data_IF_068296213336
#
_entry.id   IF_068296213336
#
_cell.length_a   1.000
_cell.length_b   1.000
_cell.length_c   1.000
_cell.angle_alpha   90.00
_cell.angle_beta   90.00
_cell.angle_gamma   90.00
#
_symmetry.space_group_name_H-M   'P 1'
#
loop_
_entity.id
_entity.type
_entity.pdbx_description
1 polymer ?
#
# COMPACT_ATOMS: atom_id res chain seq x y z
N UNK A 1 4.91 -19.75 20.08
CA UNK A 1 4.69 -18.77 20.18
C UNK A 1 4.71 -18.36 21.84
N UNK A 2 5.54 -17.72 22.81
CA UNK A 2 5.26 -16.68 23.73
C UNK A 2 3.94 -16.14 24.07
N UNK A 3 3.02 -16.24 25.21
CA UNK A 3 2.14 -15.23 25.95
C UNK A 3 2.26 -14.03 25.65
N UNK A 4 3.74 -13.58 25.80
CA UNK A 4 4.31 -12.39 24.84
C UNK A 4 4.08 -12.00 23.76
N UNK A 5 4.70 -12.77 22.67
CA UNK A 5 4.46 -12.40 21.50
C UNK A 5 3.00 -12.34 21.23
N UNK A 6 2.19 -13.27 21.37
CA UNK A 6 0.57 -13.03 21.27
C UNK A 6 0.18 -11.79 21.51
N UNK A 7 0.36 -11.01 22.71
CA UNK A 7 0.16 -9.98 23.16
C UNK A 7 0.75 -8.53 22.38
N UNK A 8 1.91 -9.04 21.64
CA UNK A 8 2.43 -7.32 21.21
C UNK A 8 1.89 -7.90 19.90
N UNK A 9 1.54 -8.93 19.11
CA UNK A 9 0.74 -8.81 17.93
C UNK A 9 -1.22 -8.30 18.48
N UNK A 10 -1.59 -8.67 18.94
CA UNK A 10 -2.95 -8.20 19.45
C UNK A 10 -2.57 -7.10 19.56
N UNK A 11 -2.09 -6.57 20.50
CA UNK A 11 -1.92 -5.04 20.52
C UNK A 11 -1.63 -3.72 19.81
N UNK A 12 -0.48 -4.59 18.56
CA UNK A 12 -0.08 -3.74 17.56
C UNK A 12 -1.02 -3.55 16.32
N UNK A 13 -2.47 -4.94 15.85
CA UNK A 13 -3.33 -4.90 15.72
C UNK A 13 -4.58 -3.80 16.07
N UNK A 14 -5.06 -3.77 17.60
CA UNK A 14 -5.54 -3.32 18.29
C UNK A 14 -4.95 -1.68 18.04
N UNK A 15 -3.94 -1.54 18.12
CA UNK A 15 -3.40 0.15 17.95
C UNK A 15 -3.85 0.05 16.72
N UNK A 16 -3.05 -0.13 15.38
CA UNK A 16 -3.30 0.22 14.28
C UNK A 16 -4.55 0.13 13.10
N UNK A 17 -5.54 -1.11 13.98
CA UNK A 17 -7.18 -1.36 13.29
C UNK A 17 -7.37 0.73 14.30
N UNK A 18 -7.17 0.56 15.37
CA UNK A 18 -8.07 1.30 16.55
C UNK A 18 -7.56 2.77 15.75
N UNK A 19 -6.33 3.49 15.21
CA UNK A 19 -5.88 4.81 14.80
C UNK A 19 -6.69 4.98 13.68
N UNK A 20 -6.55 4.05 12.82
CA UNK A 20 -7.20 3.78 11.47
C UNK A 20 -8.65 4.13 11.59
N UNK A 21 -9.48 3.35 12.10
CA UNK A 21 -11.03 3.66 12.69
C UNK A 21 -11.63 5.01 13.61
N UNK A 22 -10.42 5.56 14.14
CA UNK A 22 -10.23 6.92 14.84
C UNK A 22 -10.05 8.01 13.77
N UNK A 23 -9.28 7.58 12.98
CA UNK A 23 -8.80 8.90 11.32
C UNK A 23 -10.52 8.97 10.58
N UNK A 24 -11.40 7.60 10.55
CA UNK A 24 -12.40 7.96 9.79
C UNK A 24 -13.40 8.40 10.68
N UNK A 25 -13.94 9.03 11.83
CA UNK A 25 -15.03 9.53 12.68
C UNK A 25 -15.35 10.47 12.11
N UNK A 26 -15.10 11.22 11.10
CA UNK A 26 -15.61 12.28 10.18
C UNK A 26 -15.97 11.84 8.82
N UNK A 27 -15.68 11.04 8.02
CA UNK A 27 -16.18 11.01 6.96
C UNK A 27 -17.14 10.93 6.50
N UNK A 28 -17.71 11.69 5.77
CA UNK A 28 -19.14 11.84 5.41
C UNK A 28 -19.65 11.88 3.96
N UNK A 29 -18.93 12.28 2.84
CA UNK A 29 -18.70 11.89 1.49
C UNK A 29 -17.86 10.72 1.15
N UNK A 30 -18.12 10.68 -0.39
CA UNK A 30 -16.88 10.25 -0.97
C UNK A 30 -16.07 10.54 -1.36
N UNK A 31 -15.96 11.90 -1.35
CA UNK A 31 -14.73 12.39 -1.56
C UNK A 31 -13.62 12.85 -0.28
N UNK A 32 -14.43 12.31 0.63
CA UNK A 32 -13.81 12.38 2.46
C UNK A 32 -12.80 11.12 2.10
N UNK A 33 -13.80 9.99 1.82
CA UNK A 33 -13.23 8.80 1.27
C UNK A 33 -11.77 8.38 1.04
N UNK A 34 -11.78 8.78 -0.93
CA UNK A 34 -11.27 8.21 -1.80
C UNK A 34 -9.93 9.46 -1.63
N UNK A 35 -10.00 10.70 -0.79
CA UNK A 35 -9.58 12.10 -1.41
C UNK A 35 -8.59 12.71 -0.02
N UNK A 36 -9.26 11.55 1.20
CA UNK A 36 -8.95 11.78 2.61
C UNK A 36 -8.58 13.18 3.06
N UNK A 37 -10.12 14.02 2.15
CA UNK A 37 -10.70 15.39 3.60
C UNK A 37 -9.26 16.34 3.14
N UNK A 38 -8.12 16.34 1.95
CA UNK A 38 -7.27 17.16 2.04
C UNK A 38 -6.53 17.54 2.95
N UNK A 39 -6.77 17.34 4.23
CA UNK A 39 -5.75 17.36 5.48
C UNK A 39 -4.88 16.62 5.90
N UNK A 40 -5.01 15.93 5.50
CA UNK A 40 -3.49 15.28 5.78
C UNK A 40 -2.19 15.93 5.25
N UNK A 41 -1.26 15.52 6.69
CA UNK A 41 -0.16 16.58 6.51
C UNK A 41 0.75 15.59 5.17
N UNK A 42 1.45 16.76 4.86
CA UNK A 42 2.62 16.39 3.27
C UNK A 42 2.95 14.91 3.85
N UNK A 43 3.98 14.83 5.07
CA UNK A 43 5.01 14.09 5.45
C UNK A 43 4.03 12.69 5.98
N UNK A 44 3.09 12.56 6.14
CA UNK A 44 1.89 11.08 6.28
C UNK A 44 1.92 10.88 4.78
N UNK A 45 1.29 11.62 3.88
CA UNK A 45 1.37 10.75 2.74
C UNK A 45 2.75 10.60 2.20
N UNK A 46 3.72 11.39 2.41
CA UNK A 46 5.39 10.86 1.72
C UNK A 46 5.48 9.44 2.25
N UNK A 47 5.29 8.73 3.40
CA UNK A 47 5.40 8.03 4.33
C UNK A 47 4.31 6.61 4.08
N UNK A 48 3.06 7.38 3.50
CA UNK A 48 2.36 6.12 2.91
C UNK A 48 2.41 5.60 1.85
N UNK A 49 2.95 6.15 1.23
CA UNK A 49 3.92 6.12 -0.39
C UNK A 49 4.67 5.54 -0.27
N UNK A 50 5.87 5.14 0.76
CA UNK A 50 7.05 4.49 1.10
C UNK A 50 6.19 2.89 1.42
N UNK A 51 5.16 3.20 2.61
CA UNK A 51 4.93 2.14 3.13
C UNK A 51 4.42 1.10 2.33
N UNK A 52 2.91 1.32 1.42
CA UNK A 52 2.20 1.00 0.44
C UNK A 52 3.72 0.48 -0.87
N UNK A 53 4.31 0.57 -0.67
CA UNK A 53 5.21 0.31 -2.02
C UNK A 53 5.81 -0.70 -0.75
N UNK A 54 6.19 -1.16 0.10
CA UNK A 54 6.89 -1.83 0.63
C UNK A 54 6.33 -2.98 1.05
N UNK A 55 6.21 -4.16 0.50
CA UNK A 55 5.47 -5.34 1.05
C UNK A 55 6.42 -6.21 1.68
N UNK A 56 5.13 -7.30 2.50
CA UNK A 56 6.49 -8.83 2.95
C UNK A 56 7.16 -9.20 1.97
N UNK A 57 6.76 -9.50 0.45
CA UNK A 57 7.52 -9.91 -0.03
C UNK A 57 8.77 -9.35 -0.82
N UNK A 58 8.95 -7.92 -0.53
CA UNK A 58 10.19 -6.94 -0.79
C UNK A 58 11.09 -7.46 1.20
N UNK A 59 10.74 -7.49 1.47
CA UNK A 59 10.90 -8.04 3.02
C UNK A 59 11.72 -9.31 3.28
N UNK A 60 10.85 -10.10 2.81
CA UNK A 60 11.91 -11.69 2.37
C UNK A 60 12.63 -11.95 1.74
N UNK A 61 12.60 -11.35 0.80
CA UNK A 61 13.07 -11.40 -1.20
C UNK A 61 14.69 -10.73 -1.18
N UNK A 62 14.38 -9.63 -0.69
CA UNK A 62 15.76 -8.88 -0.85
C UNK A 62 16.75 -9.00 0.14
N UNK A 63 16.60 -9.72 1.42
CA UNK A 63 17.69 -10.00 2.04
C UNK A 63 17.85 -11.64 1.65
N UNK A 64 17.00 -12.29 1.11
CA UNK A 64 17.39 -13.29 0.44
C UNK A 64 18.03 -13.16 -0.97
N UNK A 65 18.19 -12.37 -1.23
CA UNK A 65 19.17 -12.29 -2.62
C UNK A 65 19.82 -12.07 -1.97
N UNK A 66 20.27 -10.81 -1.46
CA UNK A 66 21.69 -10.25 -0.77
C UNK A 66 22.43 -11.38 -0.23
N UNK A 67 22.17 -12.53 0.79
CA UNK A 67 22.49 -13.56 1.27
C UNK A 67 22.90 -14.38 0.12
N UNK A 68 22.85 -14.38 -0.48
CA UNK A 68 23.35 -14.72 -2.47
C UNK A 68 24.56 -14.08 -2.87
N UNK A 69 25.07 -13.35 -2.27
CA UNK A 69 25.65 -12.08 -2.67
C UNK A 69 25.25 -11.01 -3.83
N UNK A 70 24.37 -11.57 -4.28
CA UNK A 70 23.75 -10.28 -5.37
C UNK A 70 23.04 -8.70 -4.97
N UNK A 71 23.57 -7.99 -5.84
CA UNK A 71 23.26 -6.75 -5.18
C UNK A 71 22.70 -6.08 -6.62
N UNK A 72 21.93 -7.05 -7.46
CA UNK A 72 20.84 -6.76 -8.52
C UNK A 72 19.98 -5.47 -8.06
N UNK A 73 19.27 -5.93 -6.85
CA UNK A 73 17.93 -4.88 -6.59
C UNK A 73 18.13 -4.19 -6.28
N UNK A 74 19.07 -3.34 -5.90
CA UNK A 74 19.89 -1.88 -6.21
C UNK A 74 19.64 -0.90 -7.36
N UNK A 75 19.69 -2.13 -8.68
CA UNK A 75 19.33 -0.98 -9.45
C UNK A 75 17.35 -0.67 -9.62
N UNK A 76 16.67 -1.71 -9.28
CA UNK A 76 15.31 -1.24 -9.13
C UNK A 76 15.49 -0.11 -8.27
N UNK A 77 16.13 0.01 -6.75
CA UNK A 77 15.88 1.29 -5.89
C UNK A 77 16.20 2.75 -6.22
N UNK A 78 17.79 2.45 -7.39
CA UNK A 78 17.94 3.71 -8.38
C UNK A 78 17.30 3.74 -9.21
N UNK A 79 16.33 2.78 -9.72
CA UNK A 79 15.43 3.27 -11.20
C UNK A 79 14.12 3.89 -10.13
N UNK A 80 13.82 3.68 -9.27
CA UNK A 80 12.67 3.99 -8.56
C UNK A 80 12.58 5.54 -8.18
N UNK A 81 14.38 5.96 -7.63
CA UNK A 81 14.19 7.28 -7.41
C UNK A 81 14.08 8.10 -8.41
N UNK A 82 15.02 7.77 -10.10
CA UNK A 82 15.06 8.05 -11.17
C UNK A 82 13.49 9.08 -11.69
N UNK A 83 13.27 7.47 -11.75
CA UNK A 83 11.67 7.44 -11.94
C UNK A 83 10.44 8.22 -11.55
N UNK A 84 10.65 8.16 -9.99
CA UNK A 84 9.79 9.42 -8.98
C UNK A 84 10.49 10.93 -9.21
N UNK A 85 11.79 11.17 -8.99
CA UNK A 85 11.82 12.68 -9.92
C UNK A 85 11.45 12.86 -11.10
N UNK A 86 11.22 12.22 -12.06
CA UNK A 86 11.45 12.45 -13.50
C UNK A 86 9.47 13.02 -13.35
N UNK A 87 8.68 12.08 -12.39
CA UNK A 87 6.90 11.91 -12.29
C UNK A 87 7.34 13.23 -11.12
N UNK A 88 7.64 13.63 -10.44
CA UNK A 88 7.62 15.00 -9.65
C UNK A 88 7.85 16.20 -10.39
N UNK A 89 8.77 15.81 -11.63
CA UNK A 89 8.99 17.13 -12.49
C UNK A 89 8.02 17.08 -13.20
N UNK A 90 7.64 16.66 -13.84
CA UNK A 90 6.82 16.84 -15.31
C UNK A 90 4.95 16.44 -15.21
N UNK A 91 4.78 15.49 -13.74
CA UNK A 91 3.48 15.09 -13.75
C UNK A 91 2.52 15.91 -12.32
N UNK A 92 3.64 15.90 -11.42
CA UNK A 92 3.21 16.79 -10.35
C UNK A 92 2.91 18.20 -10.33
N UNK A 93 3.35 19.29 -11.23
CA UNK A 93 2.80 20.57 -11.29
C UNK A 93 1.73 20.56 -12.17
N UNK A 94 0.62 19.61 -12.86
CA UNK A 94 -0.36 19.59 -13.53
C UNK A 94 -1.47 19.30 -12.18
N UNK A 95 -1.24 18.65 -11.58
CA UNK A 95 -2.13 18.30 -10.80
C UNK A 95 -1.96 19.66 -9.60
N UNK A 96 -1.28 20.20 -9.37
CA UNK A 96 -1.76 21.47 -7.99
C UNK A 96 -1.75 22.91 -8.76
N UNK A 97 -2.21 22.84 -10.95
CA UNK A 97 -2.61 23.35 -10.90
C UNK A 97 -4.52 23.37 -11.60
N UNK A 98 -4.44 21.88 -11.06
CA UNK A 98 -6.08 22.04 -11.37
C UNK A 98 -7.04 21.24 -12.72
N UNK A 99 -5.01 21.17 -13.15
CA UNK A 99 -5.82 20.87 -14.68
C UNK A 99 -5.72 19.33 -14.90
N UNK A 100 -5.34 18.17 -13.76
CA UNK A 100 -5.51 16.93 -14.04
C UNK A 100 -5.99 16.49 -12.66
N UNK A 101 -7.25 15.46 -12.48
CA UNK A 101 -7.73 14.70 -11.13
C UNK A 101 -6.73 13.54 -11.51
N UNK A 102 -6.18 13.01 -11.92
CA UNK A 102 -5.62 11.48 -11.90
C UNK A 102 -4.56 11.45 -13.10
N UNK A 103 -3.58 10.64 -12.83
CA UNK A 103 -2.79 10.12 -14.09
C UNK A 103 -3.56 9.62 -15.39
N UNK A 104 -4.69 8.62 -15.48
CA UNK A 104 -5.61 8.56 -16.15
C UNK A 104 -6.21 9.53 -16.97
N UNK A 105 -6.59 10.34 -16.00
CA UNK A 105 -7.62 11.56 -17.11
C UNK A 105 -6.35 12.43 -18.13
N UNK A 106 -5.23 12.51 -17.31
CA UNK A 106 -4.39 13.42 -18.44
C UNK A 106 -4.05 12.72 -19.56
N UNK A 107 -3.69 11.02 -19.32
CA UNK A 107 -3.43 10.10 -20.64
C UNK A 107 -5.21 10.32 -21.56
N UNK A 108 -6.41 10.11 -21.08
CA UNK A 108 -7.61 10.89 -21.84
C UNK A 108 -7.11 11.81 -22.37
N UNK A 109 -7.02 13.42 -21.84
CA UNK A 109 -6.91 14.42 -22.37
C UNK A 109 -6.03 14.25 -23.82
N UNK A 110 -4.99 13.60 -24.06
CA UNK A 110 -4.17 13.73 -24.73
C UNK A 110 -4.19 12.38 -25.90
N UNK A 111 -4.35 11.20 -25.38
CA UNK A 111 -4.91 10.06 -26.43
C UNK A 111 -6.18 9.46 -26.89
N UNK A 112 -7.24 10.17 -25.87
CA UNK A 112 -8.89 9.50 -26.02
C UNK A 112 -8.69 8.36 -25.12
N UNK A 113 -10.24 8.63 -24.87
CA UNK A 113 -10.70 7.59 -24.18
C UNK A 113 -10.98 6.07 -23.91
N UNK A 114 -10.19 5.29 -25.31
CA UNK A 114 -9.59 4.22 -25.53
C UNK A 114 -8.16 4.18 -24.73
N UNK A 115 -7.46 4.93 -24.54
CA UNK A 115 -6.00 5.23 -24.14
C UNK A 115 -6.50 4.76 -22.51
N UNK A 116 -7.53 5.89 -21.82
CA UNK A 116 -7.86 5.33 -20.57
C UNK A 116 -8.06 4.60 -20.13
N UNK A 117 -9.24 4.16 -21.01
CA UNK A 117 -10.05 2.40 -20.52
C UNK A 117 -8.96 1.67 -20.58
N UNK A 118 -8.21 1.12 -21.46
CA UNK A 118 -6.87 0.11 -21.61
C UNK A 118 -6.13 0.44 -20.37
N UNK A 119 -5.47 1.54 -20.20
CA UNK A 119 -4.31 1.47 -19.71
C UNK A 119 -4.97 1.40 -17.98
N UNK A 120 -6.34 1.95 -17.57
CA UNK A 120 -6.75 1.20 -16.38
C UNK A 120 -6.75 -0.09 -16.31
N UNK A 121 -7.65 -0.84 -17.52
CA UNK A 121 -7.94 -2.17 -17.35
C UNK A 121 -6.27 -2.45 -16.95
N UNK A 122 -5.27 -2.60 -17.82
CA UNK A 122 -3.93 -3.37 -18.00
C UNK A 122 -3.56 -2.76 -16.41
N UNK A 123 -3.58 -1.70 -15.85
CA UNK A 123 -3.21 -1.35 -14.40
C UNK A 123 -3.97 -2.13 -13.20
N UNK A 124 -5.40 -2.23 -13.60
CA UNK A 124 -6.21 -3.09 -12.52
C UNK A 124 -5.98 -4.61 -12.43
N UNK A 125 -5.64 -5.27 -13.90
CA UNK A 125 -5.04 -6.72 -13.79
C UNK A 125 -4.23 -6.82 -13.09
N UNK A 126 -2.70 -5.85 -13.41
CA UNK A 126 -1.45 -6.47 -12.77
C UNK A 126 -1.33 -6.21 -11.89
N UNK A 127 -2.17 -4.60 -11.28
CA UNK A 127 -2.46 -4.35 -9.47
C UNK A 127 -2.88 -5.75 -8.60
N UNK A 128 -4.20 -6.40 -9.13
CA UNK A 128 -4.49 -7.93 -8.79
C UNK A 128 -3.92 -8.68 -8.57
N UNK A 129 -2.95 -9.37 -9.84
CA UNK A 129 -1.95 -10.19 -9.39
C UNK A 129 -0.94 -9.82 -8.27
N UNK A 130 -0.35 -8.94 -8.44
CA UNK A 130 0.76 -8.72 -8.04
C UNK A 130 0.72 -8.50 -6.47
N UNK A 131 -1.34 -7.71 -6.17
CA UNK A 131 -1.99 -8.02 -4.52
C UNK A 131 -1.65 -9.34 -4.11
N UNK A 132 -2.67 -10.40 -5.34
CA UNK A 132 -2.33 -11.95 -4.96
C UNK A 132 -1.14 -12.31 -4.72
N UNK A 133 -0.25 -11.95 -4.80
CA UNK A 133 1.20 -12.27 -4.51
C UNK A 133 1.75 -12.04 -3.41
N UNK A 134 1.55 -10.61 -3.00
CA UNK A 134 1.95 -10.00 -1.86
C UNK A 134 0.94 -10.74 -0.49
N UNK A 135 -0.38 -11.03 -0.96
CA UNK A 135 -1.16 -12.03 -0.14
C UNK A 135 -0.22 -13.07 0.31
N UNK A 136 -0.27 -14.10 -0.61
CA UNK A 136 0.98 -15.13 -0.47
C UNK A 136 1.51 -15.07 0.06
N UNK A 137 2.73 -14.37 0.02
CA UNK A 137 4.06 -13.84 0.65
C UNK A 137 3.81 -13.78 2.47
N UNK A 138 2.75 -12.97 2.25
CA UNK A 138 2.96 -12.37 3.82
C UNK A 138 1.75 -14.07 4.57
N UNK A 139 1.73 -14.43 4.18
CA UNK A 139 0.54 -15.66 4.94
C UNK A 139 1.28 -16.73 4.86
N UNK A 140 2.60 -16.99 4.19
CA UNK A 140 3.59 -17.90 4.78
C UNK A 140 4.07 -17.80 6.35
N UNK A 141 4.35 -15.93 6.82
CA UNK A 141 4.96 -16.26 8.15
C UNK A 141 3.63 -16.52 9.13
N UNK A 142 2.52 -16.08 8.80
CA UNK A 142 1.65 -16.04 9.81
C UNK A 142 1.00 -17.85 9.67
N UNK A 143 1.06 -18.67 8.77
CA UNK A 143 1.08 -19.95 8.49
C UNK A 143 2.25 -20.64 9.48
N UNK A 144 3.58 -20.43 9.64
CA UNK A 144 4.84 -20.92 10.50
C UNK A 144 4.36 -20.74 11.58
N UNK A 145 3.95 -19.29 12.30
CA UNK A 145 3.50 -18.91 13.70
C UNK A 145 2.47 -19.11 14.37
N UNK A 146 1.45 -19.28 13.66
CA UNK A 146 0.08 -19.94 13.89
C UNK A 146 -0.29 -21.86 14.11
N UNK A 147 0.80 -22.23 12.67
CA UNK A 147 0.90 -23.63 12.77
C UNK A 147 -0.72 -23.89 11.78
N UNK A 148 -0.93 -23.04 11.48
CA UNK A 148 -2.02 -23.25 10.08
C UNK A 148 -1.44 -23.46 8.88
N UNK A 149 -2.19 -23.88 7.83
CA UNK A 149 -2.24 -24.24 6.44
C UNK A 149 -2.41 -22.86 5.93
N UNK A 150 -1.41 -22.50 4.92
CA UNK A 150 -1.00 -21.58 4.00
C UNK A 150 -2.84 -21.13 3.44
N UNK A 151 -3.97 -21.83 2.71
CA UNK A 151 -4.92 -21.52 2.30
C UNK A 151 -5.77 -20.95 3.65
N UNK A 152 -5.64 -21.26 5.16
CA UNK A 152 -6.35 -20.69 5.76
C UNK A 152 -5.60 -19.40 6.25
N UNK A 153 -4.27 -19.39 6.31
CA UNK A 153 -4.08 -18.05 6.53
C UNK A 153 -4.02 -17.37 5.29
N UNK A 154 -4.29 -17.08 3.80
CA UNK A 154 -4.64 -16.57 3.29
C UNK A 154 -5.95 -15.71 3.37
N UNK A 155 -7.27 -16.52 4.03
CA UNK A 155 -8.13 -16.12 3.77
C UNK A 155 -8.70 -15.76 4.76
N UNK A 156 -7.53 -15.99 5.76
CA UNK A 156 -7.60 -14.81 7.13
C UNK A 156 -6.90 -13.51 6.65
N UNK A 157 -5.89 -13.14 6.14
CA UNK A 157 -5.46 -12.27 5.97
C UNK A 157 -5.66 -11.37 4.52
N UNK A 158 -6.75 -11.94 4.08
CA UNK A 158 -7.73 -11.31 3.17
C UNK A 158 -8.53 -10.92 3.52
N UNK A 159 -9.04 -11.81 4.54
CA UNK A 159 -10.80 -11.22 5.33
C UNK A 159 -10.60 -9.99 6.18
N UNK A 160 -9.18 -9.84 7.02
CA UNK A 160 -9.22 -9.20 7.85
C UNK A 160 -8.89 -8.07 6.71
N UNK A 161 -7.88 -8.06 5.83
CA UNK A 161 -7.25 -7.42 4.55
C UNK A 161 -8.63 -6.37 4.33
N UNK A 162 -9.37 -7.08 4.00
CA UNK A 162 -10.63 -6.19 3.33
C UNK A 162 -11.97 -5.61 4.42
N UNK A 163 -11.88 -6.48 5.33
CA UNK A 163 -12.79 -5.66 6.63
C UNK A 163 -12.12 -4.14 7.12
N UNK A 164 -10.68 -4.17 6.80
CA UNK A 164 -10.34 -2.67 7.85
C UNK A 164 -10.29 -1.89 6.41
N UNK A 165 -10.15 -2.02 5.36
CA UNK A 165 -10.21 -1.09 4.15
C UNK A 165 -11.14 -0.45 3.69
N UNK A 166 -12.42 -1.71 3.81
CA UNK A 166 -13.39 -1.30 3.65
C UNK A 166 -14.32 -0.06 4.55
N UNK A 167 -13.92 -0.24 6.01
CA UNK A 167 -14.27 1.00 7.06
C UNK A 167 -13.79 1.83 7.17
N UNK A 168 -12.69 2.05 6.17
CA UNK A 168 -10.65 2.72 6.66
C UNK A 168 -10.99 3.83 5.73
N UNK A 169 -11.16 3.65 4.42
CA UNK A 169 -11.07 4.96 3.48
C UNK A 169 -9.64 5.41 3.56
N UNK A 170 -8.87 6.41 2.52
CA UNK A 170 -7.84 6.74 2.45
C UNK A 170 -6.73 7.28 3.61
N UNK A 171 -7.51 7.80 5.06
CA UNK A 171 -7.42 8.50 5.95
C UNK A 171 -6.68 7.15 6.81
N UNK A 172 -7.63 6.70 6.83
CA UNK A 172 -7.21 5.12 7.82
C UNK A 172 -6.00 4.72 7.17
N UNK A 173 -5.91 4.34 5.94
CA UNK A 173 -4.96 2.93 5.34
C UNK A 173 -3.38 3.97 5.58
N UNK A 174 -3.16 5.71 5.56
CA UNK A 174 -2.20 6.66 5.98
C UNK A 174 -1.59 6.55 6.77
N UNK A 175 -2.60 6.68 7.62
CA UNK A 175 -2.17 6.68 9.35
C UNK A 175 -1.88 4.91 9.77
N UNK A 176 -2.33 3.59 9.10
CA UNK A 176 -1.70 2.86 9.64
C UNK A 176 -0.37 2.62 8.65
N UNK A 177 -0.22 2.89 7.64
CA UNK A 177 0.95 3.15 6.78
C UNK A 177 2.10 3.75 7.68
N UNK A 178 1.68 4.63 8.19
CA UNK A 178 2.61 5.65 9.36
C UNK A 178 3.66 4.58 10.56
N UNK A 179 2.04 4.18 10.98
CA UNK A 179 2.28 3.67 11.85
C UNK A 179 3.14 2.14 11.75
N UNK A 180 2.44 1.29 10.54
CA UNK A 180 3.55 -0.40 9.84
C UNK A 180 5.04 0.40 9.57
N UNK A 181 5.35 1.91 9.09
CA UNK A 181 6.58 1.88 8.51
C UNK A 181 7.71 2.40 9.98
N UNK A 182 6.78 3.15 11.04
CA UNK A 182 7.98 2.83 12.36
C UNK A 182 8.02 1.79 12.87
N UNK A 183 7.60 0.66 12.87
CA UNK A 183 7.85 -0.65 12.85
C UNK A 183 8.78 -1.31 12.58
N UNK A 184 8.49 -1.19 11.08
CA UNK A 184 9.69 -1.60 9.89
C UNK A 184 10.95 -1.88 10.11
#
# INVERSE_FOLDING_TARGET
>A
MTSLDLLVIVLYFAVTLGIGLWATRHQQTAGDYFLGARDLPAWAVLLSIVATETSALTVISIPGIGARGSLVFLQLTFGYLLGRAAVAFWLLPGYFRGEQETAYARLESRFGPGTRRLVSVVFLATRFLGDGVRIYAGAIPLALVTGWNVPVSIVAMGGITMVYTWFGGLKAVVWADVVQLAVY
#
